data_IF_954763785088
#
_entry.id   IF_954763785088
#
_cell.length_a   1.000
_cell.length_b   1.000
_cell.length_c   1.000
_cell.angle_alpha   90.00
_cell.angle_beta   90.00
_cell.angle_gamma   90.00
#
_symmetry.space_group_name_H-M   'P 1'
#
loop_
_entity.id
_entity.type
_entity.pdbx_description
1 polymer ?
#
# COMPACT_ATOMS: atom_id res chain seq x y z
N UNK A 1 11.49 -13.12 12.10
CA UNK A 1 12.30 -12.44 12.87
C UNK A 1 12.38 -11.43 12.82
N UNK A 2 13.37 -11.16 11.93
CA UNK A 2 14.43 -10.00 11.36
C UNK A 2 13.74 -8.61 11.40
N UNK A 3 12.43 -8.36 11.07
CA UNK A 3 11.36 -7.04 11.12
C UNK A 3 10.98 -6.88 12.29
N UNK A 4 10.71 -7.32 13.49
CA UNK A 4 10.20 -7.33 14.85
C UNK A 4 11.68 -6.26 15.13
N UNK A 5 12.68 -6.62 15.13
CA UNK A 5 13.87 -5.97 15.67
C UNK A 5 14.14 -5.05 14.63
N UNK A 6 13.36 -4.09 13.43
CA UNK A 6 13.36 -3.05 13.46
C UNK A 6 12.32 -1.93 13.37
N UNK A 7 11.19 -2.89 14.14
CA UNK A 7 9.96 -1.98 14.87
C UNK A 7 8.55 -2.64 14.23
N UNK A 8 8.48 -3.44 13.58
CA UNK A 8 7.94 -3.82 12.77
C UNK A 8 7.12 -4.47 13.81
N UNK A 9 5.54 -4.07 13.85
CA UNK A 9 4.30 -4.91 14.77
C UNK A 9 3.62 -6.02 14.42
N UNK A 10 3.10 -5.62 13.36
CA UNK A 10 2.43 -7.03 12.31
C UNK A 10 3.39 -7.05 11.20
N UNK A 11 2.60 -8.01 10.37
CA UNK A 11 3.03 -9.21 9.74
C UNK A 11 2.04 -9.69 8.82
N UNK A 12 1.98 -9.02 7.71
CA UNK A 12 1.06 -9.98 6.48
C UNK A 12 1.40 -10.43 5.50
N UNK A 13 1.44 -12.16 5.38
CA UNK A 13 1.69 -12.72 3.94
C UNK A 13 0.09 -13.00 3.47
N UNK A 14 0.44 -12.18 2.09
CA UNK A 14 -1.27 -12.22 1.06
C UNK A 14 -0.85 -13.74 0.85
N UNK A 15 -0.56 -14.53 0.95
CA UNK A 15 -0.91 -16.23 0.49
C UNK A 15 -2.11 -16.44 1.57
N UNK A 16 -2.65 -16.17 2.31
CA UNK A 16 -3.00 -16.41 3.36
C UNK A 16 -4.37 -16.13 3.23
N UNK A 17 -4.88 -15.05 2.21
CA UNK A 17 -5.72 -14.12 1.77
C UNK A 17 -6.86 -14.50 0.63
N UNK A 18 -6.44 -15.51 -0.10
CA UNK A 18 -7.05 -16.28 -1.31
C UNK A 18 -7.04 -14.76 -2.04
N UNK A 19 -8.36 -14.72 -3.04
CA UNK A 19 -8.38 -13.38 -3.94
C UNK A 19 -8.25 -12.01 -3.21
N UNK A 20 -8.49 -12.14 -2.26
CA UNK A 20 -8.38 -10.79 -1.24
C UNK A 20 -7.39 -10.00 -1.46
N UNK A 21 -7.54 -8.54 -1.59
CA UNK A 21 -6.74 -7.65 -2.06
C UNK A 21 -6.05 -7.34 -0.77
N UNK A 22 -4.58 -6.93 -0.89
CA UNK A 22 -3.79 -6.30 0.56
C UNK A 22 -4.66 -5.04 0.95
N UNK A 23 -4.79 -4.49 0.08
CA UNK A 23 -5.28 -3.21 0.64
C UNK A 23 -6.35 -3.23 1.22
N UNK A 24 -7.45 -4.05 1.13
CA UNK A 24 -8.60 -4.68 2.21
C UNK A 24 -7.81 -5.14 3.16
N UNK A 25 -6.98 -5.92 3.83
CA UNK A 25 -6.74 -6.42 4.84
C UNK A 25 -6.37 -5.40 5.75
N UNK A 26 -5.15 -4.65 4.79
CA UNK A 26 -4.72 -3.27 5.58
C UNK A 26 -5.95 -2.66 6.30
N UNK A 27 -6.57 -2.18 5.45
CA UNK A 27 -8.05 -1.30 5.67
C UNK A 27 -8.63 -2.05 6.82
N UNK A 28 -9.05 -3.39 7.09
CA UNK A 28 -9.42 -3.77 7.80
C UNK A 28 -8.90 -3.60 9.53
N UNK A 29 -7.63 -3.81 9.52
CA UNK A 29 -6.77 -4.56 10.37
C UNK A 29 -6.60 -2.52 11.12
N UNK A 30 -6.38 -1.84 10.32
CA UNK A 30 -6.61 -0.46 10.76
C UNK A 30 -7.50 0.66 10.87
N UNK A 31 -8.86 -0.55 10.47
CA UNK A 31 -9.99 0.93 10.45
C UNK A 31 -9.79 1.78 9.33
N UNK A 32 -10.09 1.50 8.71
CA UNK A 32 -9.89 2.47 7.28
C UNK A 32 -8.71 2.60 6.57
N UNK A 33 -7.25 2.42 6.91
CA UNK A 33 -6.39 2.43 6.24
C UNK A 33 -5.24 3.23 7.09
N UNK A 34 -4.20 2.75 6.81
CA UNK A 34 -3.09 3.79 6.91
C UNK A 34 -2.59 5.11 6.70
N UNK A 35 -2.20 6.14 7.87
CA UNK A 35 -1.51 7.03 7.60
C UNK A 35 -0.72 7.39 6.46
N UNK A 36 0.39 6.67 6.67
CA UNK A 36 1.41 6.68 5.33
C UNK A 36 1.67 5.18 5.38
N UNK A 37 1.98 4.35 3.89
CA UNK A 37 2.30 3.31 3.26
C UNK A 37 3.50 3.76 2.60
N UNK A 38 4.74 3.05 2.44
CA UNK A 38 5.98 2.54 1.75
C UNK A 38 5.92 1.55 1.18
N UNK A 39 5.94 1.50 -0.55
CA UNK A 39 6.27 0.56 -1.77
C UNK A 39 7.89 0.41 -1.87
N UNK A 40 8.54 -0.70 -1.44
CA UNK A 40 9.88 -1.12 -1.75
C UNK A 40 10.09 -2.07 -2.24
N UNK A 41 9.42 -2.61 -3.36
CA UNK A 41 9.67 -3.56 -4.25
C UNK A 41 9.81 -2.81 -5.87
N UNK A 42 9.39 -2.15 -5.83
CA UNK A 42 9.23 -1.73 -7.54
C UNK A 42 7.77 -2.41 -8.56
N UNK A 43 6.80 -2.68 -7.95
CA UNK A 43 5.74 -3.55 -9.20
C UNK A 43 4.40 -2.22 -9.08
N UNK A 44 4.37 -2.26 -10.50
CA UNK A 44 3.12 -1.20 -10.42
C UNK A 44 1.90 -1.46 -9.69
N UNK A 45 1.75 -2.74 -9.71
CA UNK A 45 0.67 -3.66 -9.07
C UNK A 45 0.61 -3.20 -7.37
N UNK A 46 1.93 -3.34 -6.78
CA UNK A 46 2.34 -3.15 -5.84
C UNK A 46 2.24 -1.37 -5.08
N UNK A 47 2.46 -0.50 -6.10
CA UNK A 47 2.44 0.73 -6.11
C UNK A 47 0.70 0.87 -5.90
N UNK A 48 -0.17 0.79 -6.82
CA UNK A 48 -1.54 0.88 -6.68
C UNK A 48 -1.88 -0.13 -5.01
N UNK A 49 -1.36 -1.12 -4.74
CA UNK A 49 -1.91 -1.44 -3.32
C UNK A 49 -1.61 -0.60 -2.36
N UNK A 50 -0.50 -0.21 -1.94
CA UNK A 50 0.49 1.02 -1.54
C UNK A 50 -0.80 1.92 -1.24
N UNK A 51 -0.71 2.56 -2.50
CA UNK A 51 -1.80 3.68 -2.78
C UNK A 51 -3.32 3.28 -1.78
N UNK A 52 -3.62 2.22 -2.10
CA UNK A 52 -4.80 1.69 -2.07
C UNK A 52 -4.82 1.15 -0.30
N UNK A 53 -4.15 0.96 0.40
CA UNK A 53 -4.02 1.06 1.65
C UNK A 53 -3.89 1.66 2.47
N UNK A 54 -3.86 3.74 1.83
CA UNK A 54 -3.43 4.44 2.68
C UNK A 54 -5.52 4.71 3.28
N UNK A 55 -5.78 5.74 4.09
CA UNK A 55 -6.82 6.50 4.32
C UNK A 55 -7.15 7.71 3.71
N UNK A 56 -8.26 8.13 3.14
CA UNK A 56 -8.79 9.73 3.37
C UNK A 56 -7.72 10.55 3.40
N UNK A 57 -7.26 11.07 2.57
CA UNK A 57 -6.24 12.29 3.16
C UNK A 57 -4.55 11.61 3.31
N UNK A 58 -4.35 10.66 3.36
CA UNK A 58 -3.19 9.48 3.24
C UNK A 58 -2.26 9.60 2.13
N UNK A 59 -0.95 9.28 2.56
CA UNK A 59 0.37 9.49 1.89
C UNK A 59 0.93 8.38 1.35
N UNK A 60 1.20 7.18 0.07
CA UNK A 60 1.78 6.52 -0.44
C UNK A 60 3.02 7.18 -0.86
N UNK A 61 4.28 6.90 0.17
CA UNK A 61 5.13 7.13 -0.34
C UNK A 61 6.28 5.57 -1.47
N UNK A 62 6.49 6.26 -2.88
CA UNK A 62 6.95 4.68 -3.73
C UNK A 62 8.57 4.90 -3.38
N UNK A 63 9.28 4.11 -3.51
CA UNK A 63 10.70 3.76 -3.07
C UNK A 63 11.34 2.89 -4.10
N UNK A 64 10.42 1.89 -4.64
CA UNK A 64 10.70 1.30 -5.21
C UNK A 64 10.85 1.20 -7.11
N UNK A 65 11.43 1.16 -8.02
CA UNK A 65 11.47 1.73 -9.06
C UNK A 65 10.83 0.33 -9.85
N UNK A 66 9.70 0.80 -10.60
CA UNK A 66 9.04 -0.23 -11.95
C UNK A 66 10.18 -0.33 -13.30
N UNK A 67 10.87 -1.20 -13.61
CA UNK A 67 11.80 -1.41 -14.11
C UNK A 67 11.46 -1.12 -15.88
N UNK A 68 10.40 -0.79 -16.35
CA UNK A 68 9.78 -1.68 -17.75
C UNK A 68 8.79 -0.48 -17.52
N UNK A 69 8.98 0.48 -17.46
CA UNK A 69 8.15 1.79 -17.31
C UNK A 69 6.90 1.33 -17.10
N UNK A 70 5.96 0.86 -16.58
CA UNK A 70 4.65 0.30 -16.75
C UNK A 70 3.70 1.36 -15.47
N UNK A 71 2.54 1.64 -16.08
CA UNK A 71 2.10 3.13 -15.88
C UNK A 71 1.26 2.39 -14.24
N UNK A 72 1.14 3.30 -13.34
CA UNK A 72 0.33 3.30 -12.36
C UNK A 72 -1.29 3.28 -12.22
N UNK A 73 -1.94 2.79 -11.72
CA UNK A 73 -3.71 3.35 -12.05
C UNK A 73 -3.93 3.77 -10.76
N UNK A 74 -4.20 4.59 -10.64
CA UNK A 74 -5.23 5.60 -9.23
C UNK A 74 -6.45 5.93 -9.60
N UNK A 75 -7.54 5.75 -8.51
CA UNK A 75 -8.85 6.75 -8.82
C UNK A 75 -8.45 8.16 -8.89
N UNK A 76 -8.91 8.89 -9.32
CA UNK A 76 -8.80 10.41 -9.75
C UNK A 76 -9.82 10.60 -9.05
N UNK A 77 -10.80 10.16 -8.12
CA UNK A 77 -11.27 10.92 -6.99
C UNK A 77 -10.79 10.58 -5.87
N UNK A 78 -9.77 9.53 -5.88
CA UNK A 78 -9.22 9.32 -4.68
C UNK A 78 -7.94 10.38 -4.12
N UNK A 79 -7.63 11.18 -5.05
CA UNK A 79 -6.35 12.31 -5.44
C UNK A 79 -7.31 13.75 -4.97
N UNK A 80 -8.26 13.89 -5.29
CA UNK A 80 -9.42 14.73 -4.82
C UNK A 80 -10.12 14.53 -3.52
N UNK A 81 -9.65 13.57 -2.99
CA UNK A 81 -9.75 13.41 -0.99
C UNK A 81 -8.94 13.64 -0.48
N UNK A 82 -7.82 14.17 -1.39
CA UNK A 82 -6.76 14.82 -0.48
C UNK A 82 -5.43 12.78 -0.04
N UNK A 83 -6.18 12.33 -1.26
CA UNK A 83 -4.91 11.33 -1.01
C UNK A 83 -3.67 11.85 -1.70
N UNK A 84 -1.93 11.08 -1.72
CA UNK A 84 -1.26 11.45 -2.53
C UNK A 84 -0.34 10.63 -2.67
N UNK A 85 0.59 10.36 -3.79
CA UNK A 85 1.91 9.82 -4.10
C UNK A 85 2.81 11.05 -3.79
#
# INVERSE_FOLDING_TARGET
EIGKRFGITDFVNPTFFGDKKISQVVKEMTKGGVDYSFECIGLSSLMEEAFNSTRTGGKAVILGMEQRALPINLGSYDLLRGRSI
#
